data_IF_162626467120
#
_entry.id   IF_162626467120
#
_cell.length_a   1.000
_cell.length_b   1.000
_cell.length_c   1.000
_cell.angle_alpha   90.00
_cell.angle_beta   90.00
_cell.angle_gamma   90.00
#
_symmetry.space_group_name_H-M   'P 1'
#
loop_
_entity.id
_entity.type
_entity.pdbx_description
1 polymer ?
#
# COMPACT_ATOMS: atom_id res chain seq x y z
N UNK A 1 -8.91 12.83 6.53
CA UNK A 1 -8.03 12.78 6.68
C UNK A 1 -8.26 11.14 6.92
N UNK A 2 -7.73 10.26 6.05
CA UNK A 2 -7.94 8.55 6.15
C UNK A 2 -6.74 8.15 5.70
N UNK A 3 -6.35 7.21 6.49
CA UNK A 3 -5.03 6.27 6.14
C UNK A 3 -5.61 4.82 5.48
N UNK A 4 -4.77 4.30 4.77
CA UNK A 4 -5.24 2.90 4.70
C UNK A 4 -3.74 1.76 4.42
N UNK A 5 -3.95 0.79 4.92
CA UNK A 5 -3.08 -0.37 4.95
C UNK A 5 -3.50 -1.46 3.92
N UNK A 6 -2.84 -1.79 2.97
CA UNK A 6 -3.51 -2.62 2.30
C UNK A 6 -2.09 -3.91 1.96
N UNK A 7 -2.68 -5.24 2.87
CA UNK A 7 -1.83 -6.23 2.26
C UNK A 7 -2.08 -6.48 0.88
N UNK A 8 -0.54 -6.51 0.26
CA UNK A 8 -0.70 -7.47 -1.05
C UNK A 8 0.20 -8.76 -1.15
N UNK A 9 -0.94 -9.64 -1.35
CA UNK A 9 -0.11 -10.86 -1.75
C UNK A 9 0.06 -11.21 -3.07
N UNK A 10 1.04 -10.53 -3.59
CA UNK A 10 1.68 -10.51 -4.83
C UNK A 10 2.73 -11.85 -5.29
N UNK A 11 3.34 -11.34 -6.44
CA UNK A 11 5.05 -12.39 -6.30
C UNK A 11 5.88 -12.28 -4.96
N UNK A 12 5.76 -11.17 -4.13
CA UNK A 12 6.72 -11.02 -3.25
C UNK A 12 5.77 -10.19 -2.63
N UNK A 13 5.77 -10.63 -0.97
CA UNK A 13 4.06 -10.26 -0.13
C UNK A 13 4.51 -8.84 0.81
N UNK A 14 3.98 -7.84 0.73
CA UNK A 14 4.19 -6.72 0.68
C UNK A 14 2.96 -5.74 1.69
N UNK A 15 2.89 -5.00 2.35
CA UNK A 15 2.14 -3.76 2.59
C UNK A 15 2.04 -2.26 2.11
N UNK A 16 0.88 -1.93 1.22
CA UNK A 16 1.16 -0.66 1.20
C UNK A 16 0.15 0.26 1.76
N UNK A 17 1.34 1.28 2.14
CA UNK A 17 0.92 2.59 3.31
C UNK A 17 0.63 3.78 2.68
N UNK A 18 -0.91 4.32 2.75
CA UNK A 18 -1.53 5.18 1.97
C UNK A 18 -1.91 6.11 3.08
N UNK A 19 -1.18 7.53 2.60
CA UNK A 19 -1.98 8.76 3.57
C UNK A 19 -2.66 9.58 2.83
N UNK A 20 -3.78 10.00 3.20
CA UNK A 20 -4.89 11.09 2.55
C UNK A 20 -4.32 12.59 2.62
N UNK A 21 -3.56 13.04 1.50
CA UNK A 21 -2.97 14.38 1.30
C UNK A 21 -3.32 15.39 -0.27
N UNK A 22 -3.73 16.23 -0.13
CA UNK A 22 -3.93 17.20 -0.86
C UNK A 22 -4.52 16.51 -2.09
N UNK A 23 -5.55 15.84 -1.87
CA UNK A 23 -6.75 14.77 -2.75
C UNK A 23 -6.33 13.60 -3.16
N UNK A 24 -5.04 13.04 -3.01
CA UNK A 24 -4.67 11.60 -3.54
C UNK A 24 -4.28 10.90 -2.20
N UNK A 25 -3.69 9.83 -2.24
CA UNK A 25 -2.76 9.09 -1.51
C UNK A 25 -1.39 8.87 -1.65
N UNK A 26 -1.58 9.47 -1.19
CA UNK A 26 0.50 9.30 -0.69
C UNK A 26 1.03 8.24 -0.33
N UNK A 27 1.39 7.23 -1.11
CA UNK A 27 1.58 5.40 -1.02
C UNK A 27 3.37 5.56 -1.29
N UNK A 28 3.62 4.06 -0.49
CA UNK A 28 4.69 3.43 0.01
C UNK A 28 4.49 1.95 0.08
N UNK A 29 5.42 1.39 -0.46
CA UNK A 29 5.33 0.15 -0.37
C UNK A 29 6.38 -0.24 1.11
N UNK A 30 5.67 -0.99 1.94
CA UNK A 30 6.20 -1.68 3.33
C UNK A 30 6.86 -3.16 3.03
N UNK A 31 7.93 -3.59 2.43
CA UNK A 31 8.49 -5.12 2.12
C UNK A 31 8.13 -6.06 3.28
N UNK A 32 8.41 -5.42 4.53
CA UNK A 32 8.66 -5.91 5.94
C UNK A 32 7.19 -5.84 6.70
N UNK A 33 6.17 -5.00 6.36
CA UNK A 33 5.09 -4.74 7.44
C UNK A 33 5.68 -3.59 7.99
N UNK A 34 4.60 -2.54 8.48
CA UNK A 34 4.83 -1.91 9.35
C UNK A 34 5.25 -2.41 11.01
N UNK A 35 5.79 -1.09 11.41
CA UNK A 35 6.28 -1.24 12.56
C UNK A 35 5.48 -1.24 13.84
N UNK A 36 5.02 -2.78 14.56
CA UNK A 36 4.21 -2.91 15.51
C UNK A 36 5.11 -3.32 16.66
N UNK A 37 6.21 -2.35 17.27
CA UNK A 37 6.92 -2.00 18.50
C UNK A 37 7.30 -0.42 18.12
N UNK A 38 7.32 -0.11 18.88
CA UNK A 38 8.03 1.28 19.57
C UNK A 38 9.71 1.12 19.31
N UNK A 39 10.30 1.94 18.63
CA UNK A 39 11.84 1.80 18.20
C UNK A 39 12.06 1.00 16.89
N UNK A 40 11.09 0.07 16.78
CA UNK A 40 11.15 -0.54 14.95
C UNK A 40 11.78 0.24 13.74
N UNK A 41 12.17 0.21 13.08
CA UNK A 41 12.55 0.74 11.57
C UNK A 41 12.14 0.03 10.94
N UNK A 42 11.39 0.41 8.99
CA UNK A 42 10.86 -0.49 8.58
C UNK A 42 11.59 1.01 7.03
N UNK A 43 11.82 -0.26 5.96
CA UNK A 43 12.02 0.51 4.68
C UNK A 43 10.46 0.74 4.24
N UNK A 44 10.29 1.88 4.11
CA UNK A 44 8.95 2.56 3.45
C UNK A 44 9.85 3.09 1.95
N UNK A 45 9.27 2.06 1.11
CA UNK A 45 9.78 2.76 -0.52
C UNK A 45 8.31 3.52 -1.29
N UNK A 46 8.75 4.75 -1.78
CA UNK A 46 7.32 5.90 -2.27
C UNK A 46 7.34 5.23 -3.35
N UNK A 47 5.89 5.05 -3.81
CA UNK A 47 5.56 4.77 -5.08
C UNK A 47 4.69 6.00 -5.92
N UNK A 48 3.86 5.41 -7.06
CA UNK A 48 3.59 6.52 -7.53
C UNK A 48 1.45 6.92 -6.13
N UNK A 49 1.44 8.15 -7.19
CA UNK A 49 0.35 8.48 -5.98
C UNK A 49 -0.95 8.03 -6.58
N UNK A 50 -1.74 7.59 -5.26
CA UNK A 50 -3.28 6.67 -5.74
C UNK A 50 -4.52 7.91 -5.64
N UNK A 51 -5.69 7.44 -6.24
CA UNK A 51 -6.63 8.29 -6.21
C UNK A 51 -7.90 7.67 -5.09
N UNK A 52 -8.11 8.69 -4.13
CA UNK A 52 -9.09 8.32 -3.00
C UNK A 52 -10.20 7.25 -3.03
N UNK A 53 -10.62 7.07 -4.51
CA UNK A 53 -11.13 6.24 -4.26
C UNK A 53 -10.52 4.33 -4.42
N UNK A 54 -9.43 4.10 -4.54
CA UNK A 54 -8.58 3.12 -4.55
C UNK A 54 -8.37 2.53 -2.79
N UNK A 55 -8.78 3.85 -2.39
CA UNK A 55 -8.32 3.28 -0.67
C UNK A 55 -9.35 2.78 0.09
N UNK A 56 -10.61 2.72 -0.81
CA UNK A 56 -11.86 1.58 -0.55
C UNK A 56 -11.91 0.32 -1.31
N UNK A 57 -10.57 -0.40 -1.89
CA UNK A 57 -10.63 -1.14 -2.95
C UNK A 57 -9.92 -2.29 -2.52
N UNK A 58 -10.32 -3.39 -2.54
CA UNK A 58 -10.52 -4.54 -2.08
C UNK A 58 -10.35 -5.83 -3.69
N UNK A 59 -9.91 -6.82 -3.58
CA UNK A 59 -9.77 -7.54 -4.57
C UNK A 59 -8.37 -7.97 -5.69
N UNK A 60 -8.91 -8.69 -6.21
CA UNK A 60 -7.75 -9.48 -7.08
C UNK A 60 -7.13 -8.62 -8.59
N UNK A 61 -5.99 -7.81 -8.34
CA UNK A 61 -5.50 -6.75 -9.60
C UNK A 61 -5.19 -8.24 -10.75
N UNK A 62 -5.14 -8.20 -11.55
CA UNK A 62 -5.32 -9.02 -13.19
C UNK A 62 -3.99 -9.17 -13.22
N UNK A 63 -3.28 -10.45 -13.61
CA UNK A 63 -1.79 -10.35 -13.52
C UNK A 63 -1.39 -9.52 -15.10
N UNK A 64 -0.34 -8.88 -14.92
CA UNK A 64 0.41 -8.27 -16.26
C UNK A 64 0.33 -6.51 -16.10
N UNK A 65 -0.25 -6.37 -14.99
CA UNK A 65 -0.41 -5.08 -14.78
C UNK A 65 0.93 -4.76 -13.09
N UNK A 66 1.80 -3.54 -13.88
CA UNK A 66 2.45 -3.32 -13.26
C UNK A 66 2.83 -3.60 -11.83
N UNK A 67 1.27 -3.54 -11.14
CA UNK A 67 0.70 -3.43 -9.75
C UNK A 67 0.31 -4.83 -9.30
N UNK A 68 0.44 -5.86 -10.57
CA UNK A 68 -0.70 -6.92 -10.08
C UNK A 68 -0.33 -7.61 -8.80
N UNK A 69 -1.66 -7.82 -7.90
CA UNK A 69 -1.04 -8.07 -6.54
C UNK A 69 -2.79 -8.33 -5.93
N UNK A 70 -3.32 -9.24 -5.13
CA UNK A 70 -4.28 -9.33 -4.66
C UNK A 70 -4.28 -8.60 -3.19
N UNK A 71 -5.21 -7.62 -2.96
CA UNK A 71 -5.65 -6.65 -2.24
C UNK A 71 -6.26 -7.44 -1.10
N UNK A 72 -6.21 -7.64 0.12
CA UNK A 72 -6.79 -8.15 1.36
C UNK A 72 -6.72 -6.67 2.07
#
# INVERSE_FOLDING_TARGET
MRFVVQEQKAKTHHFDLRLEKDGVFKSWAVPKGLPVLVGQKRLAVQVEDHSLEWGDFEGVIPAGQRSAAATE
#
